data_IF_482479353600
#
_entry.id   IF_482479353600
#
_cell.length_a   1.000
_cell.length_b   1.000
_cell.length_c   1.000
_cell.angle_alpha   90.00
_cell.angle_beta   90.00
_cell.angle_gamma   90.00
#
_symmetry.space_group_name_H-M   'P 1'
#
loop_
_entity.id
_entity.type
_entity.pdbx_description
1 polymer ?
#
# COMPACT_ATOMS: atom_id res chain seq x y z
N UNK A 1 34.78 -33.90 -11.62
CA UNK A 1 33.62 -34.00 -10.95
C UNK A 1 32.92 -33.63 -10.01
N UNK A 2 32.67 -32.20 -10.43
CA UNK A 2 31.76 -31.17 -9.58
C UNK A 2 31.73 -29.84 -9.83
N UNK A 3 31.15 -29.04 -10.53
CA UNK A 3 30.23 -27.71 -10.32
C UNK A 3 28.69 -28.28 -10.11
N UNK A 4 28.38 -27.51 -8.60
CA UNK A 4 26.93 -27.54 -8.32
C UNK A 4 26.49 -26.31 -9.12
N UNK A 5 25.59 -26.32 -10.08
CA UNK A 5 24.85 -25.53 -10.54
C UNK A 5 24.44 -24.41 -10.05
N UNK A 6 25.03 -22.88 -10.03
CA UNK A 6 24.25 -21.59 -9.21
C UNK A 6 22.99 -21.60 -9.12
N UNK A 7 21.71 -22.17 -8.84
CA UNK A 7 20.41 -22.32 -8.83
C UNK A 7 20.37 -21.03 -8.62
N UNK A 8 20.07 -19.90 -9.49
CA UNK A 8 19.86 -18.67 -9.58
C UNK A 8 18.16 -18.97 -9.11
N UNK A 9 17.09 -18.67 -8.58
CA UNK A 9 16.13 -18.65 -7.88
C UNK A 9 15.71 -17.29 -8.80
N UNK A 10 15.57 -17.79 -9.95
CA UNK A 10 14.44 -16.76 -10.10
C UNK A 10 13.29 -16.93 -9.51
N UNK A 11 12.86 -16.46 -8.73
CA UNK A 11 11.76 -16.11 -8.11
C UNK A 11 10.27 -15.40 -9.06
N UNK A 12 9.43 -16.07 -10.07
CA UNK A 12 8.82 -15.42 -10.49
C UNK A 12 7.79 -14.17 -9.78
N UNK A 13 7.66 -13.25 -10.05
CA UNK A 13 7.47 -12.12 -9.56
C UNK A 13 6.12 -12.89 -8.86
N UNK A 14 5.60 -12.68 -7.36
CA UNK A 14 4.85 -13.32 -7.15
C UNK A 14 3.28 -12.79 -7.46
N UNK A 15 2.04 -13.37 -7.92
CA UNK A 15 0.95 -13.08 -8.26
C UNK A 15 0.63 -11.55 -7.53
N UNK A 16 -0.04 -10.26 -8.43
CA UNK A 16 -0.48 -9.40 -7.83
C UNK A 16 -1.20 -9.07 -7.01
N UNK A 17 -1.96 -10.22 -6.50
CA UNK A 17 -2.56 -10.13 -5.63
C UNK A 17 -2.21 -10.61 -4.09
N UNK A 18 -1.37 -11.54 -4.30
CA UNK A 18 0.26 -11.84 -3.27
C UNK A 18 0.80 -10.86 -2.75
N UNK A 19 1.11 -10.09 -3.90
CA UNK A 19 1.91 -8.79 -3.69
C UNK A 19 1.54 -7.65 -2.99
N UNK A 20 -0.35 -7.64 -3.38
CA UNK A 20 -1.13 -6.75 -2.28
C UNK A 20 -1.53 -6.98 -0.89
N UNK A 21 -1.41 -8.16 -1.09
CA UNK A 21 -1.71 -8.85 0.68
C UNK A 21 -0.41 -8.53 1.00
N UNK A 22 0.61 -8.88 1.39
CA UNK A 22 1.94 -8.80 1.24
C UNK A 22 2.38 -7.06 1.85
N UNK A 23 2.28 -6.61 1.15
CA UNK A 23 2.24 -5.54 1.17
C UNK A 23 1.51 -4.39 2.18
N UNK A 24 -0.28 -4.75 2.08
CA UNK A 24 -1.07 -4.94 3.28
C UNK A 24 -0.45 -5.19 5.07
N UNK A 25 0.07 -6.51 4.94
CA UNK A 25 0.98 -7.07 6.21
C UNK A 25 2.08 -6.02 6.72
N UNK A 26 2.95 -5.90 5.39
CA UNK A 26 3.75 -4.55 6.46
C UNK A 26 3.50 -3.55 6.79
N UNK A 27 2.51 -3.25 6.30
CA UNK A 27 1.82 -1.71 6.36
C UNK A 27 0.75 -1.75 7.88
N UNK A 28 0.23 -2.68 7.92
CA UNK A 28 -0.26 -2.92 8.90
C UNK A 28 0.68 -2.89 10.62
N UNK A 29 2.12 -3.64 10.19
CA UNK A 29 2.91 -4.12 11.16
C UNK A 29 3.31 -3.17 11.43
N UNK A 30 3.78 -1.78 10.47
CA UNK A 30 4.43 -0.75 10.38
C UNK A 30 3.58 0.33 11.26
N UNK A 31 2.46 0.17 11.15
CA UNK A 31 1.20 0.81 11.96
C UNK A 31 1.01 0.44 13.21
N UNK A 32 1.12 -0.92 13.41
CA UNK A 32 0.97 -1.07 14.79
C UNK A 32 2.45 -1.10 15.87
N UNK A 33 3.38 -0.77 15.06
CA UNK A 33 4.76 -0.25 15.77
C UNK A 33 4.77 1.38 16.00
N UNK A 34 4.42 1.68 15.25
CA UNK A 34 4.54 3.41 15.36
C UNK A 34 3.60 3.90 16.34
N UNK A 35 2.35 3.24 16.55
CA UNK A 35 1.14 3.47 17.51
C UNK A 35 1.89 2.73 18.83
N UNK A 36 2.46 1.78 19.06
CA UNK A 36 3.31 1.46 20.54
C UNK A 36 4.06 2.40 20.55
N UNK A 37 5.15 3.33 19.83
CA UNK A 37 6.16 4.43 19.64
C UNK A 37 5.22 5.77 20.17
N UNK A 38 4.03 5.95 20.42
CA UNK A 38 3.06 7.15 20.88
C UNK A 38 2.75 7.91 19.44
N UNK A 39 3.07 7.35 18.21
CA UNK A 39 2.43 7.96 17.19
C UNK A 39 1.04 7.97 16.85
N UNK A 40 0.69 9.57 17.11
CA UNK A 40 -1.11 9.90 16.87
C UNK A 40 -1.53 8.93 15.20
N UNK A 41 -2.79 8.39 15.79
CA UNK A 41 -3.22 7.48 14.08
C UNK A 41 -3.44 8.34 12.86
N UNK A 42 -4.03 9.60 13.05
CA UNK A 42 -4.42 10.57 12.37
C UNK A 42 -2.97 11.14 11.84
N UNK A 43 -1.93 11.58 12.33
CA UNK A 43 -0.47 11.76 11.60
C UNK A 43 -0.06 10.75 10.79
N UNK A 44 -0.25 9.59 10.82
CA UNK A 44 0.09 8.28 10.43
C UNK A 44 -0.76 8.05 9.38
N UNK A 45 -1.84 8.18 9.57
CA UNK A 45 -2.63 8.20 8.15
C UNK A 45 -2.25 9.23 7.42
N UNK A 46 -2.50 10.62 7.63
CA UNK A 46 -1.39 11.98 6.79
C UNK A 46 -0.58 11.63 5.98
N UNK A 47 0.61 10.75 6.89
CA UNK A 47 2.21 10.20 6.30
C UNK A 47 2.16 9.32 5.55
N UNK A 48 1.30 8.28 5.54
CA UNK A 48 0.85 7.19 4.52
C UNK A 48 0.25 7.52 3.64
N UNK A 49 -0.58 8.50 3.09
CA UNK A 49 -1.61 9.10 2.38
C UNK A 49 -0.54 9.70 1.72
N UNK A 50 0.58 10.41 2.23
CA UNK A 50 1.69 11.40 1.09
C UNK A 50 2.87 10.40 0.69
N UNK A 51 3.01 9.55 1.39
CA UNK A 51 4.05 8.31 0.41
C UNK A 51 3.29 7.82 0.02
N UNK A 52 1.87 7.30 -0.47
CA UNK A 52 1.17 6.47 -1.50
C UNK A 52 1.72 6.93 -2.99
N UNK A 53 0.82 8.78 -2.34
CA UNK A 53 1.02 9.64 -3.38
C UNK A 53 1.86 10.03 -3.93
N UNK A 54 3.45 10.14 -3.52
CA UNK A 54 4.61 10.43 -3.79
C UNK A 54 5.22 9.26 -4.49
N UNK A 55 4.71 7.82 -4.27
CA UNK A 55 5.41 6.89 -5.01
C UNK A 55 4.60 6.65 -6.50
N UNK A 56 2.95 6.90 -6.18
CA UNK A 56 2.32 7.05 -7.52
C UNK A 56 2.37 8.02 -8.48
N UNK A 57 3.01 8.98 -7.98
CA UNK A 57 3.69 10.39 -8.89
C UNK A 57 5.05 10.42 -9.55
N UNK A 58 5.92 9.59 -8.64
CA UNK A 58 7.35 9.01 -8.99
C UNK A 58 7.00 7.73 -10.08
N UNK A 59 6.51 6.77 -10.11
CA UNK A 59 6.00 6.12 -11.37
C UNK A 59 5.11 5.91 -12.28
N UNK A 60 4.11 7.02 -12.16
CA UNK A 60 3.10 7.20 -13.41
C UNK A 60 3.41 9.17 -13.47
N UNK A 61 3.43 9.88 -12.96
CA UNK A 61 3.74 11.31 -13.10
C UNK A 61 2.14 12.10 -12.37
N UNK A 62 2.54 13.29 -11.70
CA UNK A 62 1.72 13.68 -12.22
C UNK A 62 0.07 14.18 -12.16
N UNK A 63 0.19 14.39 -13.62
CA UNK A 63 -1.18 14.63 -14.28
C UNK A 63 -2.06 13.14 -14.23
N UNK A 64 -1.56 11.93 -13.86
CA UNK A 64 -1.73 10.92 -14.01
C UNK A 64 -2.12 10.85 -12.84
N UNK A 65 -1.90 10.95 -11.86
CA UNK A 65 -2.18 10.64 -10.30
C UNK A 65 -3.05 11.94 -9.88
N UNK A 66 -3.23 12.72 -10.38
CA UNK A 66 -4.49 13.95 -9.99
C UNK A 66 -5.57 13.41 -11.29
N UNK A 67 -5.61 12.93 -12.00
CA UNK A 67 -6.97 11.97 -12.17
C UNK A 67 -7.09 10.87 -12.04
N UNK A 68 -6.18 9.92 -11.05
CA UNK A 68 -6.86 8.86 -10.48
C UNK A 68 -7.20 9.41 -8.98
N UNK A 69 -6.97 10.93 -8.27
CA UNK A 69 -7.57 11.29 -7.36
C UNK A 69 -8.63 11.69 -7.13
N UNK A 70 -9.30 12.42 -8.59
CA UNK A 70 -10.38 13.06 -8.24
C UNK A 70 -11.98 12.22 -8.26
N UNK A 71 -11.51 11.13 -8.19
CA UNK A 71 -12.42 9.90 -7.77
C UNK A 71 -12.54 9.97 -6.34
N UNK A 72 -11.63 10.15 -5.81
CA UNK A 72 -11.46 9.97 -3.93
C UNK A 72 -12.38 10.42 -3.37
N UNK A 73 -12.72 11.48 -3.45
CA UNK A 73 -13.84 12.04 -2.74
C UNK A 73 -14.97 11.38 -3.07
N UNK A 74 -15.86 11.40 -4.03
CA UNK A 74 -16.74 10.41 -4.57
C UNK A 74 -16.93 8.92 -3.29
N UNK A 75 -16.01 7.89 -3.78
CA UNK A 75 -15.59 7.03 -2.79
C UNK A 75 -15.74 7.04 -1.55
N UNK A 76 -14.91 8.34 -0.97
CA UNK A 76 -15.23 8.65 0.70
C UNK A 76 -16.83 8.97 1.06
N UNK A 77 -17.57 9.26 0.23
CA UNK A 77 -18.93 9.67 0.17
C UNK A 77 -20.10 8.53 0.38
N UNK A 78 -19.43 7.97 -0.67
CA UNK A 78 -19.70 6.30 -0.60
C UNK A 78 -19.82 5.23 0.31
N UNK A 79 -18.81 5.57 1.71
CA UNK A 79 -18.50 4.85 2.26
C UNK A 79 -17.62 3.66 2.27
N UNK A 80 -16.81 3.89 0.91
CA UNK A 80 -15.99 2.42 0.65
C UNK A 80 -14.61 2.19 1.54
N UNK A 81 -14.34 3.72 2.21
CA UNK A 81 -13.71 3.62 3.37
C UNK A 81 -14.31 3.58 4.50
N UNK A 82 -15.58 3.33 5.15
CA UNK A 82 -15.75 3.00 6.31
C UNK A 82 -16.28 1.59 6.65
N UNK A 83 -15.33 1.64 7.51
CA UNK A 83 -15.48 -0.03 8.04
C UNK A 83 -16.71 -0.59 8.68
N UNK A 84 -17.64 0.42 8.96
CA UNK A 84 -18.86 0.35 9.43
C UNK A 84 -19.95 -0.29 8.28
N UNK A 85 -19.77 0.26 7.06
CA UNK A 85 -20.96 -0.42 5.91
C UNK A 85 -20.37 -1.70 5.66
N UNK A 86 -19.14 -2.19 5.96
CA UNK A 86 -19.07 -3.66 5.31
C UNK A 86 -19.79 -5.29 6.13
N UNK A 87 -20.51 -4.70 6.82
CA UNK A 87 -21.09 -5.94 7.94
C UNK A 87 -22.73 -5.56 7.92
N UNK A 88 -23.49 -4.88 6.73
CA UNK A 88 -24.56 -5.40 7.07
C UNK A 88 -24.92 -5.79 5.47
#
# INVERSE_FOLDING_TARGET
>A
MRHPASFTLHQDPRPDHEQKQAALSYLNQAWAEARLDGVDGDCLAQASLFAALAELVSTYGEDAVAKYAEGLGARVRNGEFSLTLARQ
#
